data_IF_077585223782
#
_entry.id   IF_077585223782
#
_cell.length_a   1.000
_cell.length_b   1.000
_cell.length_c   1.000
_cell.angle_alpha   90.00
_cell.angle_beta   90.00
_cell.angle_gamma   90.00
#
_symmetry.space_group_name_H-M   'P 1'
#
loop_
_entity.id
_entity.type
_entity.pdbx_description
1 polymer ?
#
# COMPACT_ATOMS: atom_id res chain seq x y z
N UNK A 1 19.08 -22.32 -20.52
CA UNK A 1 18.21 -21.41 -19.18
C UNK A 1 17.27 -21.70 -19.07
N UNK A 2 17.11 -22.47 -18.24
CA UNK A 2 15.52 -22.81 -17.22
C UNK A 2 14.77 -21.68 -16.71
N UNK A 3 13.91 -20.79 -17.20
CA UNK A 3 12.85 -20.02 -16.51
C UNK A 3 12.87 -20.28 -15.24
N UNK A 4 13.15 -19.43 -14.67
CA UNK A 4 13.16 -18.89 -13.47
C UNK A 4 11.77 -17.92 -12.51
N UNK A 5 10.89 -18.20 -13.42
CA UNK A 5 9.25 -18.18 -13.57
C UNK A 5 8.13 -19.34 -12.83
N UNK A 6 8.56 -19.49 -11.73
CA UNK A 6 7.70 -20.53 -10.94
C UNK A 6 8.16 -21.42 -10.23
N UNK A 7 8.97 -20.75 -8.93
CA UNK A 7 9.00 -21.19 -7.61
C UNK A 7 7.52 -20.62 -6.74
N UNK A 8 6.87 -21.83 -6.60
CA UNK A 8 5.30 -21.72 -6.26
C UNK A 8 6.17 -22.07 -4.37
N UNK A 9 6.02 -20.79 -3.70
CA UNK A 9 6.72 -21.18 -2.72
C UNK A 9 6.13 -22.44 -1.71
N UNK A 10 7.48 -23.73 -1.66
CA UNK A 10 6.60 -24.65 -0.68
C UNK A 10 6.45 -24.87 0.55
N UNK A 11 6.92 -23.87 0.82
CA UNK A 11 6.89 -23.20 2.24
C UNK A 11 7.14 -22.00 2.91
N UNK A 12 6.56 -21.45 3.95
CA UNK A 12 7.15 -19.62 4.41
C UNK A 12 8.17 -19.30 3.92
N UNK A 13 8.87 -18.71 3.95
CA UNK A 13 10.12 -17.85 3.87
C UNK A 13 10.20 -16.18 3.69
N UNK A 14 11.25 -15.56 4.19
CA UNK A 14 11.35 -14.33 4.01
C UNK A 14 11.51 -13.77 2.81
N UNK A 15 10.90 -12.38 2.63
CA UNK A 15 10.98 -12.44 0.87
C UNK A 15 12.40 -11.66 0.73
N UNK A 16 12.79 -12.02 -0.46
CA UNK A 16 14.10 -12.17 -0.87
C UNK A 16 13.96 -10.73 -1.90
N UNK A 17 15.25 -9.93 -1.55
CA UNK A 17 15.51 -8.81 -2.14
C UNK A 17 16.28 -8.46 -3.26
N UNK A 18 16.54 -7.73 -3.58
CA UNK A 18 17.72 -7.51 -4.70
C UNK A 18 18.80 -6.87 -3.79
N UNK A 19 19.53 -6.31 -3.71
CA UNK A 19 20.91 -5.86 -3.07
C UNK A 19 20.28 -4.03 -2.23
N UNK A 20 20.22 -3.69 -3.52
CA UNK A 20 19.55 -2.12 -3.56
C UNK A 20 18.27 -1.79 -2.73
N UNK A 21 17.59 -2.74 -3.02
CA UNK A 21 16.30 -2.73 -1.70
C UNK A 21 16.72 -3.69 -0.31
N UNK A 22 17.26 -4.51 -0.55
CA UNK A 22 17.55 -4.71 0.36
C UNK A 22 18.60 -3.79 1.92
N UNK A 23 19.25 -2.75 1.21
CA UNK A 23 19.73 -1.67 2.03
C UNK A 23 18.57 -0.66 2.23
N UNK A 24 17.95 -0.17 1.42
CA UNK A 24 17.04 0.88 1.76
C UNK A 24 15.76 0.21 2.90
N UNK A 25 15.49 -1.02 2.31
CA UNK A 25 14.55 -1.87 3.55
C UNK A 25 15.29 -1.62 5.29
N UNK A 26 16.67 -2.36 4.74
CA UNK A 26 17.25 -2.02 5.86
C UNK A 26 17.35 -0.69 6.72
N UNK A 27 17.66 0.13 6.32
CA UNK A 27 17.09 1.65 6.66
C UNK A 27 16.01 1.93 7.10
N UNK A 28 14.87 1.43 6.75
CA UNK A 28 13.31 1.73 6.73
C UNK A 28 12.92 1.07 7.89
N UNK A 29 13.03 -0.58 8.12
CA UNK A 29 13.09 -1.18 9.25
C UNK A 29 13.76 -0.68 10.44
N UNK A 30 15.12 -0.22 10.41
CA UNK A 30 15.77 0.46 11.78
C UNK A 30 15.28 1.33 11.79
N UNK A 31 14.25 2.22 10.78
CA UNK A 31 14.00 3.96 11.21
C UNK A 31 12.29 3.91 12.49
N UNK A 32 13.22 4.97 13.39
CA UNK A 32 12.11 4.80 14.85
C UNK A 32 10.58 4.93 14.60
N UNK A 33 10.49 5.94 13.66
CA UNK A 33 9.55 6.17 13.16
C UNK A 33 8.39 4.50 12.78
N UNK A 34 8.82 3.91 11.47
CA UNK A 34 8.22 2.63 11.39
C UNK A 34 7.96 1.64 12.43
N UNK A 35 9.00 1.69 13.42
CA UNK A 35 9.32 0.97 14.70
C UNK A 35 7.89 1.32 15.22
N UNK A 36 7.49 2.43 15.86
CA UNK A 36 6.80 3.16 16.36
C UNK A 36 5.61 2.74 15.93
N UNK A 37 5.40 2.76 14.62
CA UNK A 37 4.16 3.01 13.64
C UNK A 37 3.22 1.41 13.79
N UNK A 38 4.41 0.58 13.53
CA UNK A 38 4.05 -0.89 13.70
C UNK A 38 3.85 -1.67 14.57
N UNK A 39 4.65 -1.02 16.08
CA UNK A 39 3.88 -1.23 17.64
C UNK A 39 2.08 -0.57 17.44
N UNK A 40 2.11 0.23 17.16
CA UNK A 40 0.71 1.03 17.19
C UNK A 40 0.19 0.44 16.61
N UNK A 41 0.23 -0.21 15.25
CA UNK A 41 -0.65 -1.24 14.64
C UNK A 41 -0.85 -2.40 15.64
N UNK A 42 -0.10 -2.81 15.95
CA UNK A 42 -0.03 -4.23 16.58
C UNK A 42 -1.27 -3.54 17.90
N UNK A 43 -1.48 -2.80 19.04
CA UNK A 43 -1.73 -2.61 20.03
C UNK A 43 -3.07 -1.89 19.61
N UNK A 44 -3.50 -1.25 18.29
CA UNK A 44 -4.51 -0.94 17.87
C UNK A 44 -5.42 -2.19 17.24
N UNK A 45 -5.10 -3.48 16.42
CA UNK A 45 -5.64 -5.09 16.73
C UNK A 45 -5.55 -5.45 18.19
N UNK A 46 -5.18 -5.25 18.45
CA UNK A 46 -4.82 -6.29 19.96
C UNK A 46 -6.10 -5.24 20.81
N UNK A 47 -6.67 -3.96 20.76
CA UNK A 47 -7.17 -3.47 21.55
C UNK A 47 -9.06 -3.31 20.73
N UNK A 48 -8.84 -3.51 19.22
CA UNK A 48 -10.53 -3.94 18.86
C UNK A 48 -10.89 -5.30 18.54
N UNK A 49 -10.02 -6.25 18.14
CA UNK A 49 -10.47 -7.23 18.54
C UNK A 49 -9.47 -8.77 18.72
N UNK A 50 -9.53 -8.46 19.97
CA UNK A 50 -8.14 -9.07 21.04
C UNK A 50 -8.46 -10.89 20.85
N UNK A 51 -9.48 -11.27 20.52
CA UNK A 51 -9.47 -13.20 20.18
C UNK A 51 -8.92 -13.16 19.03
N UNK A 52 -9.03 -12.38 18.46
CA UNK A 52 -8.67 -12.37 16.44
C UNK A 52 -6.48 -12.23 16.61
N UNK A 53 -6.29 -11.09 17.70
CA UNK A 53 -5.07 -10.78 17.80
C UNK A 53 -4.55 -11.84 18.40
N UNK A 54 -5.13 -12.88 19.25
CA UNK A 54 -4.51 -13.76 20.21
C UNK A 54 -4.22 -14.88 18.86
N UNK A 55 -4.85 -15.33 18.27
CA UNK A 55 -5.50 -16.17 16.99
C UNK A 55 -4.14 -15.89 16.18
N UNK A 56 -4.06 -14.59 15.87
CA UNK A 56 -2.43 -14.48 15.35
C UNK A 56 -1.35 -15.00 15.84
N UNK A 57 -1.23 -14.26 17.47
CA UNK A 57 0.29 -14.38 18.13
C UNK A 57 0.38 -15.96 18.46
N UNK A 58 -0.97 -17.09 18.26
CA UNK A 58 -0.67 -18.42 18.40
C UNK A 58 0.34 -18.50 17.51
N UNK A 59 -0.43 -18.44 15.93
CA UNK A 59 -0.18 -19.11 14.88
C UNK A 59 1.07 -18.67 14.33
N UNK A 60 1.50 -17.04 14.47
CA UNK A 60 3.48 -16.63 14.50
C UNK A 60 4.28 -17.05 15.67
N UNK A 61 3.36 -16.99 16.63
CA UNK A 61 4.52 -17.85 17.27
C UNK A 61 4.70 -19.59 17.13
N UNK A 62 4.15 -20.31 16.88
CA UNK A 62 4.49 -21.71 16.03
C UNK A 62 4.96 -21.52 14.78
N UNK A 63 4.69 -20.63 14.38
CA UNK A 63 5.51 -20.53 13.23
C UNK A 63 6.73 -20.12 12.96
N UNK A 64 7.24 -19.72 13.80
CA UNK A 64 8.54 -19.12 14.47
C UNK A 64 9.00 -20.10 15.21
N UNK A 65 8.96 -21.15 15.91
CA UNK A 65 9.24 -22.28 16.93
C UNK A 65 9.30 -23.28 16.08
N UNK A 66 8.40 -23.50 14.86
CA UNK A 66 8.76 -24.69 13.48
C UNK A 66 10.42 -24.06 12.98
N UNK A 67 10.23 -23.05 12.74
CA UNK A 67 11.33 -22.40 11.75
C UNK A 67 12.17 -21.31 12.18
N UNK A 68 12.75 -21.55 12.74
CA UNK A 68 14.21 -20.51 13.56
C UNK A 68 14.80 -19.56 12.16
N UNK A 69 14.79 -20.09 10.95
CA UNK A 69 15.64 -19.22 10.18
C UNK A 69 14.48 -18.32 10.03
N UNK A 70 13.21 -17.68 9.78
CA UNK A 70 12.26 -16.58 9.76
C UNK A 70 12.71 -15.81 10.68
N UNK A 71 12.98 -14.40 10.05
CA UNK A 71 13.02 -13.10 11.15
C UNK A 71 12.16 -12.25 10.72
N UNK A 72 11.12 -12.07 11.74
CA UNK A 72 10.16 -11.13 11.89
C UNK A 72 10.69 -9.56 11.33
N UNK A 73 10.34 -8.81 10.77
CA UNK A 73 10.54 -7.05 10.40
C UNK A 73 10.55 -6.31 11.53
N UNK A 74 9.56 -6.79 12.82
CA UNK A 74 10.29 -5.64 13.94
C UNK A 74 9.36 -7.12 14.74
N UNK A 75 10.03 -7.07 16.10
CA UNK A 75 9.70 -8.06 17.19
C UNK A 75 8.15 -7.58 17.97
N UNK A 76 8.09 -6.26 17.94
CA UNK A 76 6.80 -5.45 18.41
C UNK A 76 5.41 -5.97 17.43
N UNK A 77 5.82 -6.01 16.12
CA UNK A 77 4.67 -6.60 15.49
C UNK A 77 4.10 -7.69 15.32
N UNK A 78 3.03 -7.84 15.23
CA UNK A 78 1.87 -9.34 15.08
C UNK A 78 1.91 -9.35 13.38
N UNK A 79 2.30 -8.70 12.35
CA UNK A 79 2.00 -8.92 10.80
C UNK A 79 3.25 -9.51 10.67
N UNK A 80 3.14 -10.95 10.39
CA UNK A 80 3.98 -11.74 9.17
C UNK A 80 4.62 -10.64 8.40
N UNK A 81 4.18 -9.70 7.90
CA UNK A 81 4.71 -9.37 6.55
C UNK A 81 4.18 -7.44 6.51
N UNK A 82 4.70 -6.30 6.03
CA UNK A 82 4.75 -5.30 5.57
C UNK A 82 5.00 -5.00 4.21
N UNK A 83 4.78 -3.49 3.42
CA UNK A 83 4.98 -3.26 2.28
C UNK A 83 5.28 -1.84 2.10
N UNK A 84 6.66 -1.26 1.97
CA UNK A 84 6.30 0.17 1.57
C UNK A 84 6.19 0.62 0.19
N UNK A 85 5.06 0.97 0.12
CA UNK A 85 4.92 1.54 -1.65
C UNK A 85 5.25 3.20 -1.99
N UNK A 86 6.18 2.60 -2.78
CA UNK A 86 6.55 3.81 -3.08
C UNK A 86 6.71 3.87 -4.51
N UNK A 87 5.28 3.52 -5.13
CA UNK A 87 4.87 3.05 -6.92
C UNK A 87 3.60 3.68 -7.06
N UNK A 88 3.89 5.10 -6.34
CA UNK A 88 2.07 6.10 -6.62
C UNK A 88 2.80 7.11 -7.89
N UNK A 89 2.50 7.58 -9.04
CA UNK A 89 1.94 8.48 -9.70
C UNK A 89 1.39 9.81 -8.97
N UNK A 90 2.36 10.79 -8.22
CA UNK A 90 1.67 11.76 -7.93
C UNK A 90 0.86 12.64 -8.09
N UNK A 91 0.93 12.82 -9.56
CA UNK A 91 0.02 13.47 -10.46
C UNK A 91 -1.12 13.04 -11.50
N UNK A 92 -0.72 11.79 -11.03
CA UNK A 92 -1.75 10.76 -11.36
C UNK A 92 -3.15 11.18 -11.24
N UNK A 93 -4.52 10.60 -12.30
CA UNK A 93 -6.19 10.83 -11.44
C UNK A 93 -6.80 9.91 -11.23
N UNK A 94 -7.08 9.59 -10.17
CA UNK A 94 -8.19 8.47 -10.38
C UNK A 94 -9.79 8.84 -10.30
N UNK A 95 -10.02 8.07 -10.91
CA UNK A 95 -11.24 8.55 -11.61
C UNK A 95 -12.22 7.62 -10.48
N UNK A 96 -13.07 8.15 -9.46
CA UNK A 96 -14.09 7.73 -8.46
C UNK A 96 -14.94 7.42 -8.63
N UNK A 97 -15.80 6.75 -8.77
CA UNK A 97 -17.26 6.52 -8.68
C UNK A 97 -18.29 6.08 -7.81
N UNK A 98 -19.20 7.04 -7.68
CA UNK A 98 -19.78 6.32 -6.13
C UNK A 98 -21.51 5.84 -6.40
N UNK A 99 -21.05 4.57 -5.96
CA UNK A 99 -22.53 3.71 -5.87
C UNK A 99 -23.41 3.38 -4.53
N UNK A 100 -24.38 2.86 -4.99
CA UNK A 100 -25.29 2.12 -3.60
C UNK A 100 -26.60 3.12 -3.49
N UNK A 101 -26.75 3.07 -2.12
CA UNK A 101 -28.51 3.61 -1.65
C UNK A 101 -28.59 4.63 -1.00
N UNK A 102 -28.12 6.01 -0.75
CA UNK A 102 -28.02 6.61 0.25
C UNK A 102 -28.50 7.98 -0.31
N UNK A 103 -28.97 8.91 0.75
CA UNK A 103 -29.02 10.15 0.58
C UNK A 103 -27.85 11.70 0.86
N UNK A 104 -27.24 11.42 -0.11
CA UNK A 104 -26.19 12.55 -0.42
C UNK A 104 -26.13 13.64 0.31
N UNK A 105 -27.45 14.54 0.92
CA UNK A 105 -27.33 15.78 1.24
C UNK A 105 -27.30 15.37 3.00
N UNK A 106 -27.23 14.10 3.57
CA UNK A 106 -27.48 14.15 4.88
C UNK A 106 -25.96 12.95 5.08
N UNK A 107 -25.21 12.35 3.98
CA UNK A 107 -24.42 11.78 4.60
C UNK A 107 -23.18 11.43 3.44
N UNK A 108 -22.20 10.23 3.53
CA UNK A 108 -21.68 9.34 2.10
C UNK A 108 -20.76 10.84 1.07
N UNK A 109 -20.43 12.36 1.61
CA UNK A 109 -19.66 12.88 1.12
C UNK A 109 -18.54 13.48 0.99
N UNK A 110 -17.62 13.33 0.10
CA UNK A 110 -16.35 13.90 -0.53
C UNK A 110 -15.91 14.49 0.61
N UNK A 111 -14.80 14.14 1.60
CA UNK A 111 -13.75 15.36 1.92
C UNK A 111 -12.87 15.39 1.07
N UNK A 112 -12.41 16.49 0.71
CA UNK A 112 -11.40 17.00 0.45
C UNK A 112 -10.36 17.82 1.33
N UNK A 113 -9.37 16.99 2.22
CA UNK A 113 -8.79 18.11 3.23
C UNK A 113 -8.06 18.95 3.10
N UNK A 114 -7.31 18.76 1.87
CA UNK A 114 -6.10 19.68 1.79
C UNK A 114 -6.76 21.01 0.85
N UNK A 115 -7.83 20.87 0.17
CA UNK A 115 -8.76 21.70 -0.28
C UNK A 115 -9.51 22.95 0.42
N UNK A 116 -9.56 21.87 2.04
CA UNK A 116 -10.78 22.34 2.87
C UNK A 116 -12.11 22.28 1.78
N UNK A 117 -12.58 21.39 1.29
CA UNK A 117 -14.07 21.07 0.53
C UNK A 117 -14.11 19.75 1.25
N UNK A 118 -16.17 19.96 1.07
CA UNK A 118 -16.81 18.59 1.41
C UNK A 118 -17.62 19.13 0.25
N UNK A 119 -17.69 17.92 -0.23
CA UNK A 119 -18.67 17.65 -1.57
C UNK A 119 -20.07 16.39 -1.49
N UNK A 120 -21.09 17.26 -2.10
CA UNK A 120 -22.60 16.28 -2.10
C UNK A 120 -21.78 15.23 -3.17
N UNK A 121 -21.39 14.00 -2.89
CA UNK A 121 -21.13 12.66 -3.62
C UNK A 121 -21.98 11.98 -4.06
N UNK A 122 -23.47 12.37 -4.83
CA UNK A 122 -24.42 11.10 -5.21
C UNK A 122 -24.09 9.95 -5.88
N UNK A 123 -24.73 8.98 -5.37
CA UNK A 123 -25.03 7.79 -6.03
C UNK A 123 -25.24 7.86 -7.68
N UNK A 124 -23.99 7.40 -8.60
CA UNK A 124 -24.26 7.71 -9.87
C UNK A 124 -23.24 8.63 -10.33
N UNK A 125 -22.43 9.35 -9.46
CA UNK A 125 -21.54 10.67 -10.04
C UNK A 125 -20.78 10.11 -9.71
N UNK A 126 -19.25 10.55 -10.86
CA UNK A 126 -17.77 10.56 -10.59
C UNK A 126 -17.12 11.42 -10.73
N UNK A 127 -16.10 11.59 -10.11
CA UNK A 127 -15.00 12.74 -9.72
C UNK A 127 -13.58 12.24 -10.17
N UNK A 128 -13.04 12.94 -10.83
CA UNK A 128 -11.41 12.32 -10.72
C UNK A 128 -10.75 13.34 -9.97
N UNK A 129 -9.77 13.02 -9.31
CA UNK A 129 -8.67 14.02 -7.98
C UNK A 129 -7.64 13.17 -8.51
N UNK A 130 -6.50 13.85 -8.35
CA UNK A 130 -4.88 13.42 -7.79
C UNK A 130 -4.72 12.79 -6.13
N UNK A 131 -5.59 11.39 -5.84
CA UNK A 131 -5.60 10.84 -5.44
C UNK A 131 -4.64 10.26 -4.24
N UNK A 132 -3.20 10.38 -4.74
CA UNK A 132 -2.10 9.84 -4.33
C UNK A 132 -1.80 11.13 -3.55
N UNK A 133 -1.76 12.24 -3.50
CA UNK A 133 -1.30 13.27 -3.09
C UNK A 133 -2.47 14.08 -2.28
N UNK A 134 -4.00 13.41 -2.66
CA UNK A 134 -5.11 14.45 -1.93
C UNK A 134 -5.46 13.91 -0.81
N UNK A 135 -5.65 14.36 0.74
CA UNK A 135 -5.92 13.46 1.66
C UNK A 135 -7.56 13.53 1.53
N UNK A 136 -8.04 12.46 1.44
CA UNK A 136 -9.59 12.31 0.91
C UNK A 136 -10.02 11.75 2.36
N UNK A 137 -11.76 11.48 2.26
CA UNK A 137 -12.34 10.56 3.06
C UNK A 137 -13.75 10.97 3.10
N UNK A 138 -14.53 9.56 3.26
CA UNK A 138 -15.79 9.99 3.08
C UNK A 138 -16.89 9.71 4.38
N UNK A 139 -17.88 10.92 4.60
CA UNK A 139 -18.21 10.97 5.84
C UNK A 139 -19.16 9.83 5.89
N UNK A 140 -19.86 9.51 7.02
CA UNK A 140 -20.27 8.38 7.86
C UNK A 140 -22.19 8.36 6.73
N UNK A 141 -22.84 7.29 6.41
CA UNK A 141 -24.15 7.10 5.71
C UNK A 141 -24.90 6.42 7.11
N UNK A 142 -26.01 6.45 6.70
CA UNK A 142 -26.99 6.75 7.78
C UNK A 142 -27.41 5.04 8.26
N UNK A 143 -27.69 4.34 9.49
CA UNK A 143 -27.38 2.99 9.26
C UNK A 143 -28.18 2.25 8.72
N UNK A 144 -29.35 2.18 7.89
CA UNK A 144 -29.58 1.66 6.87
C UNK A 144 -29.54 1.81 5.43
N UNK A 145 -28.51 2.76 5.89
CA UNK A 145 -27.87 3.13 3.67
C UNK A 145 -26.59 1.91 3.37
N UNK A 146 -26.36 2.44 2.20
CA UNK A 146 -25.62 1.25 1.50
C UNK A 146 -24.60 2.24 0.66
N UNK A 147 -23.10 2.06 1.01
CA UNK A 147 -22.28 2.99 -0.25
C UNK A 147 -21.03 2.01 -0.67
N UNK A 148 -20.95 2.32 -1.74
CA UNK A 148 -19.68 1.80 -2.28
C UNK A 148 -18.86 2.59 -3.40
N UNK A 149 -18.00 1.89 -3.81
CA UNK A 149 -17.05 2.84 -4.71
C UNK A 149 -16.68 1.78 -5.78
N UNK A 150 -16.78 2.63 -6.84
CA UNK A 150 -15.66 1.67 -7.62
C UNK A 150 -14.73 2.90 -8.21
N UNK A 151 -13.02 2.66 -8.68
CA UNK A 151 -12.32 3.58 -8.50
C UNK A 151 -11.45 2.38 -9.52
N UNK A 152 -11.09 3.72 -10.73
CA UNK A 152 -10.01 3.11 -11.96
C UNK A 152 -9.02 4.58 -11.65
N UNK A 153 -7.86 3.43 -11.49
CA UNK A 153 -6.56 3.82 -12.03
C UNK A 153 -5.26 3.41 -12.27
N UNK A 154 -3.69 4.02 -12.67
CA UNK A 154 -2.94 3.46 -13.06
C UNK A 154 -2.23 3.56 -12.46
N UNK A 155 -1.10 2.80 -11.89
CA UNK A 155 0.34 2.65 -11.00
C UNK A 155 1.12 3.35 -11.77
N UNK A 156 2.13 4.24 -10.63
CA UNK A 156 3.14 5.00 -11.29
C UNK A 156 4.43 4.10 -11.95
N UNK A 157 4.08 2.88 -11.50
CA UNK A 157 4.96 1.85 -11.95
C UNK A 157 5.11 1.40 -13.33
N UNK A 158 3.48 1.80 -13.96
CA UNK A 158 4.11 0.68 -15.43
C UNK A 158 4.49 2.46 -16.33
N UNK A 159 4.32 3.97 -15.56
CA UNK A 159 4.58 5.06 -16.43
C UNK A 159 6.39 4.66 -16.59
N UNK A 160 6.83 4.36 -15.48
CA UNK A 160 8.26 4.52 -15.20
C UNK A 160 8.81 3.38 -15.84
N UNK A 161 8.31 1.72 -16.10
CA UNK A 161 8.41 1.16 -17.21
C UNK A 161 8.43 1.76 -18.59
N UNK A 162 7.32 2.22 -18.96
CA UNK A 162 7.27 2.82 -20.75
C UNK A 162 8.23 3.83 -20.61
N UNK A 163 8.81 5.11 -19.64
CA UNK A 163 10.10 5.94 -19.16
C UNK A 163 11.63 5.33 -19.64
N UNK A 164 11.25 3.83 -19.04
CA UNK A 164 12.47 3.51 -19.22
C UNK A 164 12.73 2.43 -20.31
N UNK A 165 12.05 2.59 -21.37
CA UNK A 165 11.85 2.00 -22.50
C UNK A 165 11.52 0.45 -22.78
N UNK A 166 10.26 0.18 -21.85
CA UNK A 166 10.19 -1.38 -21.43
C UNK A 166 11.18 -1.66 -20.62
N UNK A 167 12.17 -1.79 -19.87
CA UNK A 167 12.64 -2.69 -19.20
C UNK A 167 12.98 -2.12 -17.84
N UNK A 168 13.44 -2.67 -16.94
CA UNK A 168 13.56 -2.36 -15.72
C UNK A 168 14.31 -1.19 -15.30
N UNK A 169 14.24 -0.04 -14.46
CA UNK A 169 15.05 1.40 -14.25
C UNK A 169 16.81 1.14 -13.80
N UNK A 170 16.52 -0.12 -12.93
CA UNK A 170 18.28 -0.72 -13.14
C UNK A 170 18.72 -1.04 -14.73
N UNK A 171 18.23 -1.18 -15.44
CA UNK A 171 19.06 -1.73 -16.99
C UNK A 171 18.96 -0.19 -17.96
N UNK A 172 18.07 0.51 -17.61
CA UNK A 172 17.77 1.55 -18.48
C UNK A 172 19.23 2.46 -17.48
N UNK A 173 19.27 2.93 -16.35
CA UNK A 173 20.44 3.84 -15.91
C UNK A 173 21.45 3.48 -16.39
N UNK A 174 21.57 2.15 -16.38
CA UNK A 174 22.71 0.94 -16.58
C UNK A 174 23.46 1.12 -18.06
N UNK A 175 22.17 1.60 -18.97
CA UNK A 175 22.19 2.17 -20.39
C UNK A 175 22.93 3.31 -20.81
N UNK A 176 22.70 4.39 -19.88
CA UNK A 176 22.63 5.53 -20.22
C UNK A 176 24.37 5.91 -20.42
N UNK A 177 24.91 6.87 -21.02
CA UNK A 177 26.03 7.57 -21.25
C UNK A 177 26.01 8.70 -20.29
N UNK A 178 27.00 9.63 -20.22
CA UNK A 178 27.23 10.39 -19.38
C UNK A 178 26.35 11.94 -19.79
N UNK A 179 25.86 11.60 -20.82
CA UNK A 179 24.81 13.08 -21.94
C UNK A 179 23.70 12.53 -21.11
N UNK A 180 23.05 11.16 -21.29
CA UNK A 180 21.78 10.75 -20.88
C UNK A 180 21.73 10.79 -19.30
N UNK A 181 22.76 10.44 -18.21
CA UNK A 181 22.33 11.08 -17.36
C UNK A 181 22.31 12.27 -16.92
N UNK A 182 22.64 13.15 -17.70
CA UNK A 182 22.26 14.71 -17.47
C UNK A 182 20.90 14.91 -17.98
N UNK A 183 20.11 14.02 -18.64
CA UNK A 183 18.97 14.29 -19.02
C UNK A 183 17.65 13.71 -17.99
N UNK A 184 18.46 13.03 -17.77
CA UNK A 184 17.17 11.96 -17.22
C UNK A 184 16.94 11.96 -14.95
#
# INVERSE_FOLDING_TARGET
MPDTRTDVLKHPQNLHNNHANTWVLDILLNCILFIRLATFLSSVFATWAPDLFHYYAMYLCDLLMHDISLVMNWTSCIFAAATFNFANLPFGWCAITTLGRFDPRFGGHLVLWDLKLVLDFPPGSTILIPSAILRHSNTTIGRSERRYSFMQYTMGGLFRWVDCGFQTSEEYWASLDADGLAKA
#
